data_IF_574106522755
#
_entry.id   IF_574106522755
#
_cell.length_a   1.000
_cell.length_b   1.000
_cell.length_c   1.000
_cell.angle_alpha   90.00
_cell.angle_beta   90.00
_cell.angle_gamma   90.00
#
_symmetry.space_group_name_H-M   'P 1'
#
loop_
_entity.id
_entity.type
_entity.pdbx_description
1 polymer ?
#
# COMPACT_ATOMS: atom_id res chain seq x y z
N UNK A 1 6.11 -37.87 28.76
CA UNK A 1 6.19 -37.37 27.76
C UNK A 1 6.22 -35.98 27.31
N UNK A 2 7.56 -35.61 27.25
CA UNK A 2 7.52 -33.91 26.90
C UNK A 2 6.79 -33.73 25.77
N UNK A 3 5.72 -33.00 25.60
CA UNK A 3 5.63 -31.90 24.31
C UNK A 3 6.53 -31.19 23.81
N UNK A 4 6.82 -31.14 23.01
CA UNK A 4 7.59 -30.48 22.37
C UNK A 4 6.70 -29.77 21.55
N UNK A 5 6.65 -28.05 22.29
CA UNK A 5 5.85 -26.95 21.82
C UNK A 5 6.98 -26.50 20.30
N UNK A 6 6.06 -26.94 19.55
CA UNK A 6 6.34 -26.28 17.99
C UNK A 6 6.67 -25.32 18.71
N UNK A 7 8.26 -24.18 18.24
CA UNK A 7 8.83 -22.69 18.26
C UNK A 7 8.29 -22.14 17.22
N UNK A 8 7.54 -22.75 15.84
CA UNK A 8 7.28 -22.48 14.67
C UNK A 8 8.00 -21.25 14.02
N UNK A 9 8.29 -21.29 12.83
CA UNK A 9 9.06 -20.97 11.67
C UNK A 9 8.72 -18.97 12.02
N UNK A 10 9.61 -17.89 11.44
CA UNK A 10 9.55 -16.66 11.65
C UNK A 10 8.76 -16.70 10.65
N UNK A 11 7.97 -15.98 9.75
CA UNK A 11 7.53 -15.11 8.69
C UNK A 11 9.06 -14.28 7.85
N UNK A 12 9.69 -13.78 8.32
CA UNK A 12 11.05 -13.08 7.95
C UNK A 12 11.47 -14.09 7.01
N UNK A 13 11.86 -15.41 6.85
CA UNK A 13 11.86 -16.47 5.96
C UNK A 13 11.25 -16.71 4.75
N UNK A 14 10.06 -15.99 4.99
CA UNK A 14 9.11 -15.22 3.38
C UNK A 14 9.38 -13.81 2.85
N UNK A 15 9.69 -12.87 3.87
CA UNK A 15 9.66 -11.47 3.42
C UNK A 15 10.94 -11.14 3.97
N UNK A 16 12.48 -11.69 3.30
CA UNK A 16 13.66 -11.38 3.40
C UNK A 16 14.12 -10.04 3.46
N UNK A 17 14.46 -9.80 4.26
CA UNK A 17 15.28 -8.11 4.56
C UNK A 17 16.53 -8.34 4.15
N UNK A 18 16.85 -7.27 3.37
CA UNK A 18 18.31 -7.03 3.23
C UNK A 18 19.38 -6.79 4.25
N UNK A 19 20.67 -7.58 4.12
CA UNK A 19 21.54 -8.28 4.89
C UNK A 19 22.31 -6.64 5.61
N UNK A 20 22.33 -5.50 4.45
CA UNK A 20 22.63 -4.52 5.30
C UNK A 20 22.19 -3.93 6.30
N UNK A 21 20.87 -3.93 5.80
CA UNK A 21 19.92 -3.30 7.64
C UNK A 21 20.11 -3.63 8.61
N UNK A 22 20.14 -3.96 9.71
CA UNK A 22 20.60 -4.71 10.89
C UNK A 22 19.72 -4.38 11.97
N UNK A 23 18.77 -2.76 11.50
CA UNK A 23 18.04 -1.92 12.71
C UNK A 23 16.38 -2.25 12.18
N UNK A 24 16.48 -3.23 11.09
CA UNK A 24 14.75 -3.54 10.80
C UNK A 24 14.25 -4.51 11.61
N UNK A 25 12.60 -3.90 12.13
CA UNK A 25 11.69 -4.60 12.97
C UNK A 25 11.69 -6.31 12.74
N UNK A 26 11.94 -7.18 13.70
CA UNK A 26 11.86 -8.74 13.30
C UNK A 26 10.57 -8.98 13.85
N UNK A 27 10.03 -10.07 12.98
CA UNK A 27 8.70 -11.01 12.90
C UNK A 27 8.45 -11.35 14.52
N UNK A 28 7.53 -11.44 15.51
CA UNK A 28 7.19 -12.03 16.48
C UNK A 28 5.79 -13.28 15.71
N UNK A 29 5.27 -12.98 15.04
CA UNK A 29 4.72 -13.78 14.83
C UNK A 29 5.54 -14.93 14.07
N UNK A 30 4.84 -16.54 14.34
CA UNK A 30 5.01 -17.35 14.25
C UNK A 30 4.02 -18.57 13.57
N UNK A 31 4.47 -19.15 12.43
CA UNK A 31 3.99 -19.68 11.57
C UNK A 31 4.16 -21.73 12.38
N UNK A 32 2.68 -22.10 12.86
CA UNK A 32 3.08 -23.18 13.52
C UNK A 32 1.96 -24.24 13.11
N UNK A 33 2.91 -25.27 13.46
CA UNK A 33 1.93 -26.45 12.31
C UNK A 33 0.46 -26.88 13.66
N UNK A 34 -0.15 -27.31 12.44
CA UNK A 34 -1.59 -27.27 13.23
C UNK A 34 -2.23 -25.99 13.35
N UNK A 35 -1.77 -24.85 13.88
CA UNK A 35 -2.52 -23.85 14.55
C UNK A 35 -2.41 -22.62 13.50
N UNK A 36 -1.58 -22.22 12.76
CA UNK A 36 -1.47 -21.19 11.30
C UNK A 36 -2.28 -22.05 10.30
N UNK A 37 -3.42 -21.34 9.61
CA UNK A 37 -4.32 -21.59 8.83
C UNK A 37 -3.35 -21.98 7.26
N UNK A 38 -3.29 -23.78 6.92
CA UNK A 38 -1.97 -23.85 5.89
C UNK A 38 -3.37 -24.16 4.83
N UNK A 39 -1.83 -24.33 3.76
CA UNK A 39 -2.96 -24.56 2.06
C UNK A 39 -3.91 -25.37 2.22
N UNK A 40 -3.41 -27.09 3.01
CA UNK A 40 -3.87 -28.22 2.94
C UNK A 40 -5.40 -27.22 3.43
N UNK A 41 -5.57 -27.31 4.76
CA UNK A 41 -6.66 -26.39 5.65
C UNK A 41 -7.31 -25.50 4.69
N UNK A 42 -6.78 -24.61 3.83
CA UNK A 42 -7.69 -23.49 2.74
C UNK A 42 -8.33 -24.42 2.07
N UNK A 43 -7.77 -24.98 1.38
CA UNK A 43 -8.50 -26.20 -0.15
C UNK A 43 -9.57 -26.89 0.79
N UNK A 44 -9.24 -27.19 1.77
CA UNK A 44 -10.43 -28.36 2.37
C UNK A 44 -11.94 -27.12 3.12
N UNK A 45 -11.60 -25.79 2.99
CA UNK A 45 -12.33 -25.13 3.17
C UNK A 45 -13.96 -24.55 2.47
N UNK A 46 -13.33 -25.22 0.57
CA UNK A 46 -14.19 -25.15 -0.17
C UNK A 46 -15.17 -25.88 -0.39
N UNK A 47 -16.32 -25.34 -0.93
CA UNK A 47 -17.29 -26.52 -1.34
C UNK A 47 -16.42 -27.17 -2.68
N UNK A 48 -17.18 -28.38 -3.34
CA UNK A 48 -17.00 -28.71 -4.99
C UNK A 48 -17.17 -27.91 -6.10
N UNK A 49 -18.24 -26.60 -5.47
CA UNK A 49 -17.98 -26.00 -6.58
C UNK A 49 -17.56 -24.87 -6.51
N UNK A 50 -16.86 -24.70 -5.13
CA UNK A 50 -15.98 -23.48 -4.81
C UNK A 50 -16.77 -22.44 -4.09
N UNK A 51 -17.10 -22.72 -2.99
CA UNK A 51 -18.19 -21.78 -1.91
C UNK A 51 -17.66 -21.75 -0.48
N UNK A 52 -16.65 -20.76 -0.19
CA UNK A 52 -15.68 -21.20 1.02
C UNK A 52 -16.50 -20.57 2.02
N UNK A 53 -16.65 -21.63 3.00
CA UNK A 53 -17.03 -21.54 4.17
C UNK A 53 -16.15 -20.46 5.19
N UNK A 54 -16.43 -19.29 5.23
CA UNK A 54 -15.55 -18.13 5.77
C UNK A 54 -16.09 -17.83 7.01
N UNK A 55 -16.86 -18.26 7.43
CA UNK A 55 -16.89 -18.56 9.02
C UNK A 55 -16.23 -19.24 10.27
N UNK A 56 -15.74 -20.52 9.20
CA UNK A 56 -15.09 -21.08 9.89
C UNK A 56 -13.38 -20.90 9.40
N UNK A 57 -13.19 -20.67 8.22
CA UNK A 57 -11.69 -19.62 8.01
C UNK A 57 -11.67 -18.30 8.93
N UNK A 58 -12.63 -17.74 9.27
CA UNK A 58 -12.16 -16.38 9.70
C UNK A 58 -11.47 -16.65 11.42
N UNK A 59 -12.09 -17.90 11.78
CA UNK A 59 -12.34 -18.02 13.01
C UNK A 59 -10.78 -19.30 13.33
N UNK A 60 -10.38 -19.55 12.33
CA UNK A 60 -8.96 -20.30 12.30
C UNK A 60 -7.63 -18.72 11.85
N UNK A 61 -7.83 -18.03 10.95
CA UNK A 61 -7.41 -17.10 11.02
C UNK A 61 -6.93 -16.24 12.23
N UNK A 62 -7.78 -16.08 13.03
CA UNK A 62 -7.79 -15.04 14.04
C UNK A 62 -7.21 -16.01 15.26
N UNK A 63 -7.35 -17.64 15.29
CA UNK A 63 -6.62 -18.32 16.41
C UNK A 63 -4.68 -18.38 16.01
N UNK A 64 -4.76 -18.28 14.73
CA UNK A 64 -3.57 -18.73 13.98
C UNK A 64 -2.64 -17.84 13.29
N UNK A 65 -3.25 -16.74 12.49
CA UNK A 65 -2.91 -16.40 11.44
C UNK A 65 -2.54 -16.86 10.41
N UNK A 66 -2.73 -16.81 8.42
CA UNK A 66 -2.28 -17.21 7.88
C UNK A 66 -0.96 -17.50 7.21
N UNK A 67 -1.23 -18.59 7.21
CA UNK A 67 0.41 -19.34 6.42
C UNK A 67 0.96 -18.05 5.31
N UNK A 68 2.38 -17.84 4.89
CA UNK A 68 2.57 -16.81 3.63
C UNK A 68 1.93 -17.09 2.10
N UNK A 69 2.43 -18.97 2.28
CA UNK A 69 2.10 -19.35 0.87
C UNK A 69 0.83 -19.22 0.52
N UNK A 70 -0.57 -18.98 1.00
CA UNK A 70 -1.51 -18.88 0.87
C UNK A 70 -1.96 -16.86 0.90
N UNK A 71 -1.60 -16.28 1.01
CA UNK A 71 -1.79 -15.24 1.89
C UNK A 71 -2.19 -14.11 0.87
N UNK A 72 -1.92 -14.08 -0.50
CA UNK A 72 -2.52 -13.45 -1.66
C UNK A 72 -4.17 -14.15 -1.91
N UNK A 73 -3.84 -15.70 -2.13
CA UNK A 73 -5.38 -15.97 -1.94
C UNK A 73 -6.35 -15.66 -0.96
N UNK A 74 -5.79 -15.84 0.20
CA UNK A 74 -6.90 -15.29 1.72
C UNK A 74 -7.33 -13.84 1.46
N UNK A 75 -6.15 -13.29 1.19
CA UNK A 75 -6.76 -11.59 1.11
C UNK A 75 -7.44 -11.33 0.36
N UNK A 76 -7.62 -11.79 -1.23
CA UNK A 76 -8.83 -11.46 -2.00
C UNK A 76 -10.35 -11.95 -1.09
N UNK A 77 -10.59 -12.67 -0.29
CA UNK A 77 -11.83 -12.76 0.15
C UNK A 77 -11.78 -11.62 1.43
N UNK A 78 -10.81 -11.59 2.28
CA UNK A 78 -10.73 -10.99 3.71
C UNK A 78 -10.95 -9.21 2.52
N UNK A 79 -10.15 -8.90 1.86
CA UNK A 79 -11.01 -7.59 1.14
C UNK A 79 -11.96 -7.57 0.04
N UNK A 80 -12.72 -8.70 0.22
CA UNK A 80 -13.91 -8.56 -0.68
C UNK A 80 -13.41 -8.48 -1.74
N UNK A 81 -12.96 -9.08 -2.74
CA UNK A 81 -12.57 -8.97 -3.95
C UNK A 81 -13.04 -9.63 -4.85
N UNK A 82 -13.38 -11.38 -3.50
CA UNK A 82 -14.01 -12.47 -3.87
C UNK A 82 -15.31 -12.77 -2.70
N UNK A 83 -16.73 -12.38 -3.53
CA UNK A 83 -17.46 -13.26 -2.43
C UNK A 83 -17.81 -14.61 -1.88
N UNK A 84 -17.77 -14.95 -0.67
CA UNK A 84 -17.16 -16.26 -0.44
C UNK A 84 -18.90 -17.46 -0.95
N UNK A 85 -19.73 -16.66 -1.45
CA UNK A 85 -21.04 -17.75 -1.63
C UNK A 85 -20.45 -17.74 -3.29
N UNK A 86 -19.48 -17.39 -4.00
CA UNK A 86 -19.28 -17.40 -5.81
C UNK A 86 -18.78 -18.57 -6.03
N UNK A 87 -19.25 -19.12 -6.75
CA UNK A 87 -18.37 -20.37 -7.04
C UNK A 87 -17.14 -19.96 -7.89
N UNK A 88 -16.29 -21.66 -8.35
CA UNK A 88 -14.59 -20.95 -8.98
C UNK A 88 -15.07 -20.54 -10.52
N UNK A 89 -15.78 -20.22 -10.91
CA UNK A 89 -16.52 -20.18 -12.69
C UNK A 89 -16.72 -18.83 -12.46
N UNK A 90 -17.44 -18.36 -11.60
CA UNK A 90 -17.66 -17.25 -11.26
C UNK A 90 -16.44 -15.99 -10.98
N UNK A 91 -15.68 -16.69 -10.13
CA UNK A 91 -14.50 -16.35 -9.49
C UNK A 91 -13.32 -15.77 -10.61
N UNK A 92 -12.87 -16.59 -11.36
CA UNK A 92 -12.35 -16.89 -12.88
C UNK A 92 -12.89 -15.48 -14.30
N UNK A 93 -14.42 -15.63 -14.31
CA UNK A 93 -14.93 -14.72 -15.20
C UNK A 93 -14.98 -13.19 -14.28
N UNK A 94 -14.61 -13.45 -13.00
CA UNK A 94 -14.96 -11.57 -12.08
C UNK A 94 -13.47 -10.98 -12.38
N UNK A 95 -12.22 -12.44 -12.42
CA UNK A 95 -10.84 -11.57 -11.98
C UNK A 95 -10.58 -11.47 -13.74
N UNK A 96 -11.09 -11.88 -14.78
CA UNK A 96 -10.45 -11.91 -16.37
C UNK A 96 -11.47 -10.51 -16.29
N UNK A 97 -12.49 -9.96 -16.40
CA UNK A 97 -13.52 -8.74 -16.50
C UNK A 97 -12.07 -7.64 -15.70
N UNK A 98 -11.77 -7.44 -14.71
CA UNK A 98 -11.37 -7.35 -13.99
C UNK A 98 -9.61 -6.48 -13.87
N UNK A 99 -8.92 -7.78 -14.78
CA UNK A 99 -7.79 -7.57 -15.49
C UNK A 99 -7.59 -6.79 -16.68
N UNK A 100 -9.08 -7.22 -17.73
CA UNK A 100 -9.33 -6.02 -18.76
C UNK A 100 -9.76 -4.51 -18.49
N UNK A 101 -10.90 -4.37 -17.24
CA UNK A 101 -10.72 -3.06 -16.82
C UNK A 101 -9.70 -2.28 -16.20
N UNK A 102 -8.27 -2.95 -15.55
CA UNK A 102 -7.52 -2.53 -15.30
C UNK A 102 -6.13 -2.05 -16.51
N UNK A 103 -6.19 -3.18 -17.29
CA UNK A 103 -6.04 -2.89 -18.13
C UNK A 103 -6.12 -1.64 -19.39
N UNK A 104 -7.79 -1.56 -19.57
CA UNK A 104 -8.02 -0.53 -19.61
C UNK A 104 -8.06 0.87 -19.26
N UNK A 105 -7.58 0.91 -18.10
CA UNK A 105 -7.93 2.23 -17.04
C UNK A 105 -5.77 2.69 -16.98
N UNK A 106 -4.99 1.71 -17.23
CA UNK A 106 -3.44 1.64 -17.76
C UNK A 106 -3.50 2.44 -18.82
N UNK A 107 -3.82 2.04 -20.42
CA UNK A 107 -3.70 2.16 -21.17
C UNK A 107 -4.35 3.79 -21.35
N UNK A 108 -5.41 4.30 -20.54
CA UNK A 108 -5.87 5.83 -20.75
C UNK A 108 -4.71 6.53 -20.20
N UNK A 109 -3.86 5.88 -18.92
CA UNK A 109 -3.21 6.43 -17.90
C UNK A 109 -1.59 6.64 -18.91
N UNK A 110 -1.63 5.93 -20.00
CA UNK A 110 -0.02 5.38 -20.82
C UNK A 110 -0.03 6.76 -22.06
N UNK A 111 -1.48 6.49 -22.30
CA UNK A 111 -1.72 7.88 -23.11
C UNK A 111 -1.88 9.26 -23.19
N UNK A 112 -2.10 9.37 -22.04
CA UNK A 112 -1.32 10.78 -21.38
C UNK A 112 -0.13 10.83 -20.85
N UNK A 113 0.44 9.70 -20.30
CA UNK A 113 2.32 9.76 -20.06
C UNK A 113 2.86 8.45 -20.59
N UNK A 114 3.77 8.14 -21.28
CA UNK A 114 4.15 7.23 -21.80
C UNK A 114 4.85 6.20 -21.18
N UNK A 115 5.14 6.62 -19.88
CA UNK A 115 5.85 5.84 -19.21
C UNK A 115 5.07 5.34 -17.87
N UNK A 116 3.74 5.42 -18.12
CA UNK A 116 3.06 4.33 -17.42
C UNK A 116 3.18 2.98 -17.81
N UNK A 117 3.53 1.91 -17.26
CA UNK A 117 3.42 0.38 -17.70
C UNK A 117 4.67 0.47 -18.30
N UNK A 118 5.87 0.93 -18.70
CA UNK A 118 7.32 0.80 -19.14
C UNK A 118 7.75 0.18 -18.33
N UNK A 119 7.95 -0.02 -16.55
CA UNK A 119 9.05 -0.80 -16.23
C UNK A 119 9.72 0.26 -15.06
N UNK A 120 9.46 1.41 -15.75
CA UNK A 120 10.42 2.52 -15.11
C UNK A 120 9.28 3.74 -14.68
N UNK A 121 10.04 4.44 -13.57
CA UNK A 121 8.98 5.85 -12.83
C UNK A 121 9.93 6.95 -12.56
N UNK A 122 9.16 7.80 -12.49
CA UNK A 122 10.08 9.47 -12.64
C UNK A 122 10.16 9.92 -10.67
N UNK A 123 10.85 10.68 -10.56
CA UNK A 123 11.03 11.15 -9.16
C UNK A 123 11.15 12.70 -9.09
N UNK A 124 11.71 13.49 -10.47
CA UNK A 124 11.30 14.51 -10.98
C UNK A 124 10.10 15.27 -11.53
N UNK A 125 9.52 16.24 -11.01
CA UNK A 125 8.09 16.86 -11.81
C UNK A 125 8.34 17.31 -12.84
N UNK A 126 7.66 16.46 -13.79
CA UNK A 126 7.29 16.69 -15.29
C UNK A 126 6.26 18.10 -16.01
N UNK A 127 6.19 18.67 -15.14
CA UNK A 127 4.98 19.89 -15.53
C UNK A 127 4.83 20.97 -14.02
N UNK A 128 4.91 22.02 -14.53
CA UNK A 128 4.72 23.16 -13.41
C UNK A 128 3.25 23.54 -13.49
N UNK A 129 2.58 23.98 -12.40
CA UNK A 129 1.13 24.64 -11.82
C UNK A 129 0.39 25.02 -12.88
N UNK A 130 1.16 25.46 -13.98
CA UNK A 130 0.25 25.96 -15.74
C UNK A 130 0.33 24.57 -16.41
N UNK A 131 0.76 23.33 -15.96
CA UNK A 131 0.23 22.06 -17.08
C UNK A 131 1.30 22.48 -18.16
N UNK A 132 2.55 23.47 -17.80
CA UNK A 132 3.55 23.11 -18.70
C UNK A 132 4.62 22.86 -18.55
N UNK A 133 5.82 21.54 -19.92
CA UNK A 133 6.46 20.64 -19.27
C UNK A 133 7.83 21.64 -19.07
N UNK A 134 8.62 20.50 -17.87
CA UNK A 134 9.71 21.10 -17.31
C UNK A 134 10.55 20.50 -18.30
N UNK A 135 11.55 21.21 -19.07
CA UNK A 135 12.72 21.13 -19.97
C UNK A 135 13.82 20.31 -18.82
N UNK A 136 13.78 20.22 -17.63
CA UNK A 136 15.37 19.85 -16.77
C UNK A 136 15.92 18.60 -17.41
N UNK A 137 17.01 18.64 -17.65
CA UNK A 137 17.92 17.29 -18.33
C UNK A 137 17.73 16.28 -17.34
N UNK A 138 17.32 16.10 -15.86
CA UNK A 138 17.18 15.39 -15.14
C UNK A 138 15.21 14.53 -15.73
N UNK A 139 14.64 15.19 -15.31
CA UNK A 139 13.03 15.23 -15.67
C UNK A 139 13.64 14.64 -17.51
N UNK A 140 14.12 14.56 -18.41
CA UNK A 140 14.27 14.69 -19.92
C UNK A 140 14.75 13.07 -19.41
N UNK A 141 15.65 12.43 -18.72
CA UNK A 141 16.60 11.48 -18.37
C UNK A 141 15.56 10.42 -18.08
N UNK A 142 14.65 10.87 -17.12
CA UNK A 142 13.75 10.23 -15.96
C UNK A 142 12.56 9.27 -16.90
N UNK A 143 12.20 10.36 -18.07
CA UNK A 143 11.18 10.31 -19.17
C UNK A 143 11.72 9.76 -20.30
N UNK A 144 12.62 9.19 -20.60
CA UNK A 144 12.87 8.55 -21.38
C UNK A 144 12.75 6.98 -21.63
N UNK A 145 12.50 7.01 -22.67
CA UNK A 145 12.07 5.35 -22.98
C UNK A 145 13.38 4.77 -24.12
N UNK A 146 14.30 4.19 -23.10
CA UNK A 146 15.36 3.31 -24.22
C UNK A 146 14.26 2.53 -25.00
N UNK A 147 14.48 2.48 -26.80
CA UNK A 147 13.71 1.77 -27.15
C UNK A 147 15.41 0.30 -27.57
N UNK A 148 14.80 -0.82 -26.72
CA UNK A 148 15.35 -1.94 -26.97
C UNK A 148 15.69 -2.25 -28.40
N UNK A 149 16.62 -2.22 -28.55
CA UNK A 149 17.34 -3.38 -29.67
C UNK A 149 18.54 -3.25 -29.57
N UNK A 150 19.68 -4.11 -29.59
CA UNK A 150 20.76 -4.44 -30.18
C UNK A 150 21.59 -4.87 -28.84
N UNK A 151 21.41 -6.08 -28.95
CA UNK A 151 22.89 -6.95 -28.32
C UNK A 151 24.43 -6.70 -29.11
N UNK A 152 25.43 -7.06 -28.97
CA UNK A 152 26.78 -6.00 -29.76
C UNK A 152 27.02 -7.13 -31.07
N UNK A 153 27.17 -6.64 -31.86
CA UNK A 153 27.67 -7.73 -33.11
C UNK A 153 28.16 -6.71 -34.36
N UNK A 154 29.46 -6.20 -34.64
CA UNK A 154 30.64 -6.08 -35.56
C UNK A 154 30.35 -5.38 -36.56
N UNK A 155 31.18 -4.57 -36.49
CA UNK A 155 31.94 -3.46 -37.65
C UNK A 155 31.92 -4.05 -38.99
N UNK A 156 31.45 -3.59 -39.84
CA UNK A 156 32.15 -3.61 -41.32
C UNK A 156 31.53 -2.07 -41.81
N UNK A 157 32.91 -1.73 -43.18
CA UNK A 157 32.25 -0.36 -43.77
C UNK A 157 31.65 -0.35 -44.72
N UNK A 158 30.51 0.70 -45.38
CA UNK A 158 30.72 1.21 -46.77
C UNK A 158 30.06 2.38 -46.59
N UNK A 159 31.07 3.83 -46.93
CA UNK A 159 30.87 4.94 -47.60
C UNK A 159 29.14 5.36 -48.50
N UNK A 160 28.59 5.96 -48.77
CA UNK A 160 28.27 6.93 -49.75
C UNK A 160 27.06 8.24 -49.39
N UNK A 161 27.91 9.34 -49.68
CA UNK A 161 27.34 10.42 -49.29
C UNK A 161 25.95 10.63 -49.48
N UNK A 162 24.98 11.29 -48.63
CA UNK A 162 23.85 12.12 -49.00
C UNK A 162 23.47 13.04 -48.32
N UNK A 163 23.98 14.22 -48.65
CA UNK A 163 23.37 15.49 -47.98
C UNK A 163 21.69 16.28 -48.57
N UNK A 164 20.90 15.34 -47.29
CA UNK A 164 19.15 15.54 -47.74
C UNK A 164 19.32 16.46 -46.31
N UNK A 165 18.67 18.00 -46.51
CA UNK A 165 17.97 18.88 -45.99
C UNK A 165 16.51 18.38 -45.56
N UNK A 166 16.40 17.44 -44.08
CA UNK A 166 15.48 17.65 -43.77
C UNK A 166 14.82 18.69 -43.18
N UNK A 167 13.89 19.43 -43.53
CA UNK A 167 13.16 20.43 -43.33
C UNK A 167 12.50 20.29 -42.11
N UNK A 168 12.23 21.78 -41.38
CA UNK A 168 11.85 22.28 -40.49
C UNK A 168 10.24 21.77 -41.03
N UNK A 169 10.18 20.65 -40.18
CA UNK A 169 8.07 20.27 -39.94
C UNK A 169 7.94 19.58 -38.96
N UNK A 170 8.12 20.53 -37.76
CA UNK A 170 7.15 20.16 -36.44
C UNK A 170 6.39 21.24 -36.44
N UNK A 171 5.74 21.98 -36.76
CA UNK A 171 4.81 22.36 -36.22
C UNK A 171 2.98 22.05 -36.54
N UNK A 172 2.47 22.43 -35.21
CA UNK A 172 1.64 22.22 -34.91
C UNK A 172 0.51 20.85 -35.04
N UNK A 173 1.08 19.95 -33.92
CA UNK A 173 -0.09 19.09 -33.55
C UNK A 173 -0.58 20.14 -32.78
N UNK A 174 -1.98 20.24 -32.73
CA UNK A 174 -2.91 20.97 -31.93
C UNK A 174 -3.26 20.47 -30.74
N UNK A 175 -2.07 21.08 -30.04
CA UNK A 175 -2.03 20.35 -28.49
C UNK A 175 -3.63 20.74 -27.76
N UNK A 176 -4.34 19.35 -28.07
CA UNK A 176 -5.72 19.70 -27.01
C UNK A 176 -4.97 20.19 -26.05
N UNK A 177 -6.23 21.20 -25.04
CA UNK A 177 -5.30 21.72 -24.05
C UNK A 177 -5.66 21.10 -23.01
N UNK A 178 -4.81 20.35 -22.04
CA UNK A 178 -4.67 19.53 -20.94
C UNK A 178 -5.50 19.95 -20.08
N UNK A 179 -6.77 18.47 -19.70
CA UNK A 179 -7.92 19.10 -18.65
C UNK A 179 -7.34 19.24 -17.82
N UNK A 180 -7.88 19.86 -16.44
CA UNK A 180 -7.40 20.15 -14.93
C UNK A 180 -6.91 18.92 -14.70
N UNK A 181 -7.67 18.02 -14.67
CA UNK A 181 -7.74 16.49 -14.27
C UNK A 181 -6.21 15.87 -14.60
N UNK A 182 -6.13 15.65 -15.78
CA UNK A 182 -4.91 15.28 -16.08
C UNK A 182 -3.66 16.70 -15.97
N UNK A 183 -3.45 17.83 -15.69
CA UNK A 183 -2.77 18.37 -15.06
C UNK A 183 -2.90 17.85 -13.38
N UNK A 184 -3.54 17.67 -12.65
CA UNK A 184 -3.59 17.25 -11.17
C UNK A 184 -3.02 16.29 -11.30
N UNK A 185 -2.97 15.52 -11.82
CA UNK A 185 -3.15 13.90 -11.55
C UNK A 185 -0.95 13.96 -12.06
N UNK A 186 -0.62 14.39 -12.98
CA UNK A 186 0.92 14.60 -13.63
C UNK A 186 1.55 14.85 -12.61
N UNK A 187 0.98 16.26 -12.40
CA UNK A 187 1.65 16.33 -10.87
C UNK A 187 1.88 15.98 -9.77
N UNK A 188 0.88 14.64 -9.47
CA UNK A 188 0.87 14.01 -8.55
C UNK A 188 1.99 13.02 -8.86
N UNK A 189 2.61 13.12 -9.64
CA UNK A 189 3.39 11.46 -10.10
C UNK A 189 4.90 11.49 -9.76
N UNK A 190 5.41 12.26 -9.56
CA UNK A 190 6.82 12.53 -8.93
C UNK A 190 6.59 12.05 -7.37
N UNK A 191 5.99 12.91 -7.03
CA UNK A 191 5.63 12.20 -5.65
C UNK A 191 5.23 11.01 -5.10
N UNK A 192 4.31 10.19 -5.62
CA UNK A 192 4.39 9.31 -5.91
C UNK A 192 6.00 8.54 -6.13
N UNK A 193 6.35 8.96 -7.07
CA UNK A 193 7.80 7.85 -7.52
C UNK A 193 8.44 8.20 -5.94
N UNK A 194 8.78 9.23 -5.32
CA UNK A 194 9.46 9.67 -4.22
C UNK A 194 8.83 8.39 -3.56
N UNK A 195 7.65 8.66 -2.92
CA UNK A 195 6.69 7.35 -1.88
C UNK A 195 7.40 5.75 -2.81
N UNK A 196 7.36 6.01 -3.76
CA UNK A 196 7.90 4.53 -4.13
C UNK A 196 9.63 3.78 -3.82
N UNK A 197 9.88 5.07 -4.19
CA UNK A 197 11.70 4.82 -4.12
C UNK A 197 11.90 4.38 -1.93
N UNK A 198 11.17 5.12 -1.19
CA UNK A 198 11.00 5.40 0.03
C UNK A 198 10.61 3.91 0.66
N UNK A 199 9.56 3.17 -0.01
CA UNK A 199 8.70 2.06 0.60
C UNK A 199 9.41 1.09 0.58
N UNK A 200 8.85 0.16 1.73
CA UNK A 200 9.64 -0.48 3.01
C UNK A 200 11.43 -1.25 1.86
N UNK A 201 11.89 -0.64 2.52
CA UNK A 201 13.56 -0.26 1.10
C UNK A 201 13.95 -1.64 1.92
N UNK A 202 13.77 -2.20 3.22
CA UNK A 202 14.39 -3.36 3.95
C UNK A 202 14.32 -4.70 3.31
N UNK A 203 13.08 -4.83 2.33
CA UNK A 203 12.57 -5.32 1.56
C UNK A 203 13.30 -6.43 0.79
N UNK A 204 14.14 -7.28 0.47
CA UNK A 204 14.48 -7.79 -0.63
C UNK A 204 13.91 -7.67 -1.65
N UNK A 205 12.61 -7.83 -1.93
CA UNK A 205 11.30 -7.54 -3.27
C UNK A 205 11.48 -6.36 -3.94
N UNK A 206 12.11 -5.36 -2.98
CA UNK A 206 12.06 -4.02 -3.49
C UNK A 206 13.53 -3.84 -3.98
N UNK A 207 13.97 -4.55 -4.58
CA UNK A 207 15.38 -4.48 -5.25
C UNK A 207 15.37 -4.39 -6.63
N UNK A 208 14.38 -5.06 -6.88
CA UNK A 208 13.93 -5.63 -8.26
C UNK A 208 13.12 -3.90 -9.19
N UNK A 209 13.78 -3.37 -10.27
CA UNK A 209 13.13 -2.08 -10.71
C UNK A 209 11.74 -2.37 -10.83
N UNK A 210 11.69 -3.27 -11.54
CA UNK A 210 10.07 -4.22 -11.63
C UNK A 210 9.52 -4.04 -10.96
N UNK A 211 9.44 -4.55 -9.49
CA UNK A 211 8.33 -4.55 -8.48
C UNK A 211 8.23 -2.55 -7.90
N UNK A 212 9.02 -2.19 -8.54
CA UNK A 212 9.14 -0.23 -7.45
C UNK A 212 7.78 -0.15 -9.00
N UNK A 213 8.23 -0.24 -10.08
CA UNK A 213 7.62 0.12 -10.92
C UNK A 213 5.75 -0.35 -11.22
N UNK A 214 5.83 -1.29 -10.68
CA UNK A 214 4.56 -2.09 -10.41
C UNK A 214 3.88 -1.42 -9.53
N UNK A 215 4.42 -1.23 -8.95
CA UNK A 215 3.75 -0.36 -7.22
C UNK A 215 3.32 1.27 -7.70
N UNK A 216 4.28 2.14 -8.61
CA UNK A 216 4.08 3.18 -9.08
C UNK A 216 2.65 3.39 -10.14
N UNK A 217 2.97 2.35 -10.84
CA UNK A 217 1.89 1.91 -12.01
C UNK A 217 0.35 1.73 -11.45
N UNK A 218 0.16 1.51 -10.44
CA UNK A 218 -0.44 0.50 -9.57
C UNK A 218 -1.60 2.24 -8.59
N UNK A 219 -0.24 3.41 -8.00
CA UNK A 219 -0.56 4.02 -7.66
C UNK A 219 -1.19 5.25 -8.40
N UNK A 220 -0.68 5.55 -9.56
CA UNK A 220 -0.45 6.10 -10.66
C UNK A 220 -2.12 6.26 -11.68
N UNK A 221 -2.32 4.71 -11.17
CA UNK A 221 -4.03 4.37 -12.37
C UNK A 221 -4.53 4.59 -11.04
N UNK A 222 -4.48 4.55 -9.85
CA UNK A 222 -5.36 4.52 -8.44
C UNK A 222 -5.82 5.90 -8.66
N UNK A 223 -4.93 7.19 -8.53
CA UNK A 223 -4.77 8.05 -8.59
C UNK A 223 -5.23 9.17 -9.67
N UNK A 224 -6.00 8.29 -10.72
CA UNK A 224 -6.52 8.83 -12.27
C UNK A 224 -7.87 8.24 -11.74
N UNK A 225 -8.56 7.16 -10.92
CA UNK A 225 -9.62 6.55 -11.39
C UNK A 225 -10.55 7.13 -10.15
N UNK A 226 -9.93 7.15 -9.29
CA UNK A 226 -10.15 7.98 -7.35
C UNK A 226 -9.90 9.60 -7.92
N UNK A 227 -10.25 10.64 -8.19
CA UNK A 227 -9.89 12.08 -8.32
C UNK A 227 -10.71 12.50 -7.20
N UNK A 228 -11.25 12.45 -6.43
CA UNK A 228 -11.98 12.85 -4.99
C UNK A 228 -10.63 12.33 -4.11
N UNK A 229 -10.49 11.40 -4.11
CA UNK A 229 -8.61 10.99 -2.77
C UNK A 229 -7.59 11.23 -4.30
N UNK A 230 -7.30 11.19 -5.04
CA UNK A 230 -6.14 11.01 -5.59
C UNK A 230 -5.26 10.26 -5.53
N UNK A 231 -3.96 10.69 -4.71
CA UNK A 231 -2.70 10.24 -4.03
C UNK A 231 -2.77 11.15 -3.01
N UNK A 232 -2.13 10.31 -2.10
CA UNK A 232 -1.90 11.19 -0.64
C UNK A 232 -0.48 10.08 -0.22
N UNK A 233 0.15 10.73 0.94
CA UNK A 233 1.38 10.22 1.51
C UNK A 233 1.10 9.03 2.17
N UNK A 234 1.36 7.73 1.85
CA UNK A 234 1.64 6.70 2.92
C UNK A 234 0.69 5.37 2.16
N UNK A 235 0.03 6.19 1.12
CA UNK A 235 -1.14 5.13 0.07
C UNK A 235 0.18 3.70 -0.39
N UNK A 236 1.73 4.47 -0.56
CA UNK A 236 2.84 3.44 -0.88
C UNK A 236 2.33 2.58 0.08
N UNK A 237 3.03 2.52 1.25
CA UNK A 237 2.37 1.54 1.78
C UNK A 237 1.76 0.71 2.62
N UNK A 238 0.37 1.14 1.97
CA UNK A 238 -0.91 0.33 2.08
C UNK A 238 -1.26 -0.69 0.82
N UNK A 239 -0.23 0.03 -0.38
CA UNK A 239 -0.13 -0.78 -1.45
C UNK A 239 1.23 -2.08 -1.34
N UNK A 240 1.77 -1.60 -0.79
CA UNK A 240 3.26 -2.28 -0.68
C UNK A 240 2.74 -4.15 -0.20
N UNK A 241 1.58 -4.18 0.57
CA UNK A 241 1.43 -5.80 0.53
C UNK A 241 0.86 -6.23 -0.15
N UNK A 242 -0.13 -5.25 -0.87
CA UNK A 242 -0.67 -5.86 -2.12
C UNK A 242 -0.26 -6.62 -3.15
N UNK A 243 1.54 -5.88 -3.60
CA UNK A 243 1.84 -6.09 -4.64
C UNK A 243 2.75 -7.47 -4.30
N UNK A 244 3.43 -7.43 -2.93
CA UNK A 244 4.16 -8.94 -2.32
C UNK A 244 3.13 -9.81 -2.66
N UNK A 245 1.84 -10.08 -2.27
CA UNK A 245 0.77 -11.13 -2.27
C UNK A 245 0.45 -11.49 -2.85
N UNK A 246 0.44 -10.60 -4.35
CA UNK A 246 -0.08 -10.93 -5.56
C UNK A 246 0.84 -11.30 -6.62
N UNK A 247 0.89 -12.02 -7.23
CA UNK A 247 1.84 -11.69 -8.81
C UNK A 247 1.19 -10.89 -9.53
N UNK A 248 -0.04 -10.80 -9.90
CA UNK A 248 -0.57 -10.10 -11.22
C UNK A 248 -0.65 -8.71 -10.36
N UNK A 249 -0.57 -7.93 -11.31
CA UNK A 249 -0.64 -6.43 -11.23
C UNK A 249 -2.23 -5.78 -10.98
N UNK A 250 -2.94 -6.50 -11.71
CA UNK A 250 -4.58 -5.84 -11.55
C UNK A 250 -4.76 -6.25 -10.42
N UNK A 251 -4.49 -7.44 -10.20
CA UNK A 251 -5.35 -8.21 -8.78
C UNK A 251 -4.53 -7.79 -7.74
N UNK A 252 -3.57 -7.35 -7.65
CA UNK A 252 -2.63 -6.37 -6.45
C UNK A 252 -3.89 -4.98 -6.74
N UNK A 253 -3.98 -4.39 -7.80
CA UNK A 253 -4.54 -3.20 -7.56
C UNK A 253 -6.18 -3.22 -7.72
N UNK A 254 -7.21 -3.90 -7.53
CA UNK A 254 -8.45 -4.49 -7.15
C UNK A 254 -8.35 -4.53 -5.51
N UNK A 255 -7.11 -5.76 -4.74
CA UNK A 255 -6.90 -5.56 -3.76
C UNK A 255 -6.49 -3.86 -3.33
N UNK A 256 -5.89 -3.91 -3.58
CA UNK A 256 -5.46 -2.57 -2.69
C UNK A 256 -6.64 -1.50 -3.13
N UNK A 257 -7.86 -0.98 -4.38
CA UNK A 257 -8.50 -0.48 -4.03
C UNK A 257 -10.01 -0.29 -3.66
N UNK A 258 -10.26 -1.97 -3.19
CA UNK A 258 -10.76 -2.36 -1.87
C UNK A 258 -10.81 -2.01 -0.70
N UNK A 259 -9.00 -1.98 -0.44
CA UNK A 259 -8.60 -1.28 0.89
C UNK A 259 -8.72 0.38 0.62
N UNK A 260 -8.62 0.81 0.13
CA UNK A 260 -8.52 2.25 -0.07
C UNK A 260 -10.23 2.61 -0.15
N UNK A 261 -11.08 2.04 -0.80
CA UNK A 261 -12.75 2.05 -0.38
C UNK A 261 -13.03 1.94 0.99
N UNK A 262 -12.17 1.11 1.93
CA UNK A 262 -12.84 1.28 3.65
C UNK A 262 -11.77 2.74 4.67
N UNK A 263 -11.04 3.28 3.93
CA UNK A 263 -10.05 4.13 3.97
C UNK A 263 -10.32 5.70 3.35
N UNK A 264 -11.01 5.66 2.77
CA UNK A 264 -11.46 7.06 1.80
C UNK A 264 -11.34 8.02 3.03
N UNK A 265 -12.38 7.76 3.79
CA UNK A 265 -12.88 8.64 5.25
C UNK A 265 -11.62 9.13 5.67
N UNK A 266 -10.48 8.32 5.69
CA UNK A 266 -9.16 8.82 6.49
C UNK A 266 -8.64 9.90 5.48
N UNK A 267 -8.72 9.54 4.13
CA UNK A 267 -7.69 10.40 3.34
C UNK A 267 -8.06 11.78 2.64
N UNK A 268 -9.95 11.89 2.94
CA UNK A 268 -9.99 13.19 2.54
C UNK A 268 -10.30 14.68 3.20
N UNK A 269 -9.78 15.26 2.55
CA UNK A 269 -9.75 16.48 3.59
C UNK A 269 -11.37 17.01 3.04
N UNK A 270 -12.27 16.97 4.07
CA UNK A 270 -13.19 18.01 3.57
C UNK A 270 -13.52 19.59 3.59
N UNK A 271 -12.33 19.77 4.25
CA UNK A 271 -12.09 21.52 4.36
C UNK A 271 -10.69 21.35 4.57
N UNK A 272 -9.89 22.19 4.04
CA UNK A 272 -7.94 21.93 4.32
C UNK A 272 -8.10 22.67 5.64
N UNK A 273 -8.50 21.89 6.75
CA UNK A 273 -8.31 22.62 7.99
C UNK A 273 -8.53 21.07 9.00
N UNK A 274 -8.89 20.23 8.97
CA UNK A 274 -8.93 18.80 9.89
C UNK A 274 -8.34 17.46 8.82
N UNK A 275 -7.83 16.52 9.21
CA UNK A 275 -6.82 15.54 8.78
C UNK A 275 -8.55 14.00 8.98
N UNK A 276 -8.73 13.36 7.82
CA UNK A 276 -9.90 12.54 8.15
C UNK A 276 -9.89 11.79 8.96
N UNK A 277 -9.17 11.39 9.61
CA UNK A 277 -8.88 10.38 11.56
C UNK A 277 -8.94 11.20 12.54
N UNK A 278 -9.44 12.78 12.33
CA UNK A 278 -9.41 13.31 13.62
C UNK A 278 -10.59 12.86 14.34
N UNK A 279 -11.69 12.16 14.13
CA UNK A 279 -12.67 11.39 14.70
C UNK A 279 -11.97 10.45 15.13
N UNK A 280 -10.58 9.65 14.74
CA UNK A 280 -10.10 8.10 15.57
C UNK A 280 -9.13 8.78 16.68
N UNK A 281 -8.62 10.23 16.27
CA UNK A 281 -7.91 10.37 17.54
C UNK A 281 -8.63 11.03 18.58
N UNK A 282 -9.76 11.42 18.61
CA UNK A 282 -10.57 11.79 19.54
C UNK A 282 -11.28 10.69 20.58
N UNK A 283 -11.35 9.69 19.63
CA UNK A 283 -11.70 8.15 20.56
C UNK A 283 -10.40 7.23 20.79
N UNK A 284 -9.53 7.60 20.46
CA UNK A 284 -8.22 7.15 21.07
C UNK A 284 -7.69 7.59 22.23
N UNK A 285 -7.83 9.17 22.60
CA UNK A 285 -7.30 9.76 23.57
C UNK A 285 -8.71 9.44 24.93
N UNK A 286 -10.26 9.57 24.05
CA UNK A 286 -11.01 8.55 25.35
C UNK A 286 -10.95 7.86 25.85
N UNK A 287 -10.37 6.82 25.12
CA UNK A 287 -10.18 5.44 25.17
C UNK A 287 -8.65 5.14 26.24
N UNK A 288 -7.89 6.20 25.51
CA UNK A 288 -6.48 5.77 26.72
C UNK A 288 -7.07 6.40 28.12
N UNK A 289 -7.83 7.59 27.86
CA UNK A 289 -8.19 8.20 29.46
C UNK A 289 -8.83 7.56 30.27
N UNK A 290 -9.75 6.41 29.90
CA UNK A 290 -10.40 5.29 30.18
C UNK A 290 -9.67 3.97 31.20
N UNK A 291 -9.03 3.76 29.86
CA UNK A 291 -8.05 2.68 30.03
C UNK A 291 -6.95 2.60 31.08
N UNK A 292 -6.23 3.73 30.95
CA UNK A 292 -4.88 4.42 31.58
C UNK A 292 -4.68 6.08 31.66
N UNK A 293 -5.36 6.78 32.68
CA UNK A 293 -5.66 8.02 33.05
C UNK A 293 -4.79 8.70 33.38
N UNK A 294 -3.35 7.96 34.10
CA UNK A 294 -2.16 8.55 34.10
C UNK A 294 -0.98 8.36 33.00
N UNK A 295 -1.64 7.94 32.02
CA UNK A 295 -0.33 7.87 30.33
C UNK A 295 -1.32 8.75 29.96
N UNK A 296 -2.65 8.90 29.95
CA UNK A 296 -3.30 10.24 28.94
C UNK A 296 -2.92 11.38 30.06
N UNK A 297 -3.08 11.90 30.94
CA UNK A 297 -2.68 12.86 31.68
C UNK A 297 -1.29 13.22 31.69
N UNK A 298 -0.14 12.31 30.96
CA UNK A 298 1.18 12.43 31.33
C UNK A 298 1.54 12.99 29.74
N UNK A 299 0.68 12.38 28.70
CA UNK A 299 0.40 12.70 27.07
C UNK A 299 0.19 14.53 27.40
N UNK A 300 -1.19 14.34 28.30
CA UNK A 300 -1.64 16.08 27.85
C UNK A 300 -0.48 17.37 28.64
N UNK A 301 0.07 16.97 29.27
CA UNK A 301 0.71 17.36 30.11
C UNK A 301 2.76 17.82 29.27
N UNK A 302 2.85 16.55 28.09
CA UNK A 302 3.60 17.13 27.36
C UNK A 302 3.35 17.53 26.20
N UNK A 303 2.00 18.19 26.01
CA UNK A 303 1.32 18.84 24.59
C UNK A 303 1.03 17.40 23.92
N UNK A 304 1.28 16.58 23.79
CA UNK A 304 0.33 15.38 23.17
C UNK A 304 -0.88 15.30 23.36
N UNK A 305 -2.15 15.58 24.01
CA UNK A 305 -3.23 15.53 24.65
C UNK A 305 -4.32 15.20 23.13
N UNK A 306 -3.85 15.46 22.39
CA UNK A 306 -4.23 15.60 20.61
C UNK A 306 -4.09 14.06 19.94
N UNK A 307 -3.12 13.73 20.33
CA UNK A 307 -2.25 12.39 19.77
C UNK A 307 -2.65 12.36 18.51
N UNK A 308 -1.40 13.22 17.98
CA UNK A 308 -1.47 13.71 16.63
C UNK A 308 -0.48 13.05 16.11
N UNK A 309 0.54 12.63 17.17
CA UNK A 309 1.28 11.66 16.79
C UNK A 309 1.19 9.88 16.12
N UNK A 310 -0.27 10.03 16.62
CA UNK A 310 -0.81 8.28 16.08
C UNK A 310 -1.14 8.92 14.58
N UNK A 311 -1.64 10.02 14.02
CA UNK A 311 -1.88 10.36 12.81
C UNK A 311 -1.62 9.42 11.47
N UNK A 312 0.26 9.65 11.47
CA UNK A 312 0.94 8.37 10.33
C UNK A 312 0.17 7.20 11.05
N UNK A 313 0.31 6.56 12.30
CA UNK A 313 -0.30 5.00 12.36
C UNK A 313 -1.40 4.95 11.61
N UNK A 314 -2.30 5.47 12.11
CA UNK A 314 -3.97 5.18 11.60
C UNK A 314 -4.07 5.44 10.06
N UNK A 315 -3.60 6.39 9.72
CA UNK A 315 -3.43 6.24 7.85
C UNK A 315 -3.07 5.00 7.47
N UNK A 316 -1.91 4.49 7.63
CA UNK A 316 -1.04 3.80 7.25
C UNK A 316 -1.50 1.80 8.32
N UNK A 317 -1.93 2.36 8.76
CA UNK A 317 -2.92 1.06 9.44
C UNK A 317 -1.29 0.20 10.80
N UNK A 318 -0.85 1.29 10.73
CA UNK A 318 0.60 0.36 11.48
C UNK A 318 2.01 0.16 10.99
N UNK A 319 1.43 -0.40 9.13
CA UNK A 319 2.37 -0.96 8.58
C UNK A 319 3.80 -0.26 9.35
N UNK A 320 4.06 1.17 9.54
CA UNK A 320 5.79 1.47 9.78
C UNK A 320 6.14 1.14 11.52
N UNK A 321 5.48 0.31 12.19
CA UNK A 321 5.12 0.29 13.10
C UNK A 321 5.84 -0.93 13.73
N UNK A 322 4.99 -2.37 12.97
CA UNK A 322 5.91 -3.35 12.89
C UNK A 322 6.71 -4.02 11.88
N UNK A 323 7.66 -5.64 12.18
CA UNK A 323 7.53 -5.36 10.93
C UNK A 323 6.77 -6.15 9.91
N UNK A 324 7.24 -6.54 8.34
CA UNK A 324 6.29 -6.71 7.64
C UNK A 324 5.28 -7.40 7.56
N UNK A 325 6.01 -9.34 8.25
CA UNK A 325 4.98 -9.91 8.55
C UNK A 325 3.67 -9.61 9.50
N UNK A 326 4.33 -8.85 11.02
CA UNK A 326 3.35 -8.85 12.17
C UNK A 326 2.44 -7.74 11.48
N UNK A 327 2.77 -6.55 10.47
CA UNK A 327 1.88 -6.11 9.64
C UNK A 327 0.46 -7.18 9.32
N UNK A 328 1.21 -7.57 8.51
CA UNK A 328 0.19 -8.79 7.50
C UNK A 328 -1.16 -9.20 9.10
N UNK A 329 -0.02 -10.14 9.83
CA UNK A 329 -1.40 -10.35 10.24
C UNK A 329 -1.70 -9.80 11.54
N UNK A 330 -1.36 -8.46 11.94
CA UNK A 330 -2.54 -7.27 12.54
C UNK A 330 -3.66 -7.32 11.71
N UNK A 331 -3.26 -7.18 10.15
CA UNK A 331 -4.34 -6.74 9.16
C UNK A 331 -5.55 -7.77 8.96
N UNK A 332 -4.82 -8.98 9.31
CA UNK A 332 -5.80 -10.65 8.90
C UNK A 332 -6.77 -10.48 10.51
N UNK A 333 -6.15 -9.55 11.33
CA UNK A 333 -6.72 -10.03 12.92
C UNK A 333 -7.78 -9.30 13.05
N UNK A 334 -7.48 -7.49 12.62
CA UNK A 334 -8.68 -6.70 12.38
C UNK A 334 -9.83 -6.82 11.46
N UNK A 335 -9.87 -8.05 10.56
CA UNK A 335 -10.57 -8.15 9.25
C UNK A 335 -12.05 -8.34 10.26
N UNK A 336 -11.62 -9.73 11.36
CA UNK A 336 -12.65 -10.18 12.04
C UNK A 336 -13.14 -9.70 13.31
N UNK A 337 -12.17 -8.36 14.17
CA UNK A 337 -12.93 -7.61 14.60
C UNK A 337 -14.05 -6.53 14.00
N UNK A 338 -13.52 -6.40 12.94
CA UNK A 338 -14.63 -5.82 12.33
C UNK A 338 -16.08 -6.51 11.63
N UNK A 339 -15.82 -7.05 11.41
CA UNK A 339 -16.95 -8.45 11.12
C UNK A 339 -18.07 -8.93 11.99
N UNK A 340 -17.22 -8.91 13.57
CA UNK A 340 -18.11 -9.16 14.78
C UNK A 340 -18.65 -7.54 15.49
N UNK A 341 -17.91 -6.75 15.06
CA UNK A 341 -18.34 -5.37 15.76
C UNK A 341 -19.48 -4.87 14.65
N UNK A 342 -19.71 -5.45 13.57
CA UNK A 342 -20.70 -5.00 12.73
C UNK A 342 -21.95 -5.97 13.38
N UNK A 343 -21.74 -7.24 13.71
CA UNK A 343 -22.94 -8.03 14.74
C UNK A 343 -23.38 -7.54 15.83
N UNK A 344 -22.32 -6.96 16.94
CA UNK A 344 -22.16 -6.58 17.85
C UNK A 344 -23.09 -5.07 17.84
N UNK A 345 -24.49 -4.01 17.62
CA UNK A 345 -25.25 -3.41 17.43
C UNK A 345 -24.15 -2.13 17.95
N UNK A 346 -23.50 -1.17 17.14
CA UNK A 346 -23.30 0.34 17.37
C UNK A 346 -21.89 0.42 17.50
N UNK A 347 -20.66 -0.43 17.63
CA UNK A 347 -19.67 0.13 17.18
C UNK A 347 -19.39 1.17 15.86
N UNK A 348 -19.19 2.42 15.94
CA UNK A 348 -18.11 2.99 14.85
C UNK A 348 -17.12 2.63 14.53
N UNK A 349 -17.03 2.18 13.66
CA UNK A 349 -15.95 2.12 12.48
C UNK A 349 -14.03 2.49 13.38
N UNK A 350 -14.55 3.49 14.20
CA UNK A 350 -13.46 4.40 14.75
C UNK A 350 -12.75 3.39 16.36
N UNK A 351 -14.30 2.92 16.78
CA UNK A 351 -13.83 2.21 18.32
C UNK A 351 -13.17 0.92 17.98
N UNK A 352 -13.27 0.34 16.77
CA UNK A 352 -12.66 -1.18 16.70
C UNK A 352 -11.01 -1.06 16.51
N UNK A 353 -10.64 0.03 15.91
CA UNK A 353 -9.09 0.12 16.00
C UNK A 353 -8.78 0.94 17.43
N UNK A 354 -9.55 1.46 18.35
CA UNK A 354 -8.99 1.87 19.24
C UNK A 354 -9.44 0.43 20.47
N UNK A 355 -9.71 0.38 20.27
CA UNK A 355 -10.19 -1.47 21.24
C UNK A 355 -9.08 -2.42 20.65
N UNK A 356 -8.69 -2.56 19.76
CA UNK A 356 -7.27 -2.31 18.67
C UNK A 356 -6.05 -2.17 19.63
N UNK A 357 -5.73 -0.82 19.39
CA UNK A 357 -4.61 -0.15 20.10
C UNK A 357 -4.54 -0.39 21.73
N UNK A 358 -6.02 -0.83 22.11
CA UNK A 358 -6.07 -0.84 23.77
C UNK A 358 -5.61 -2.15 23.95
N UNK A 359 -5.99 -3.43 23.24
CA UNK A 359 -5.45 -5.05 23.00
C UNK A 359 -4.23 -5.04 22.78
N UNK A 360 -3.36 -3.90 21.68
CA UNK A 360 -1.79 -3.62 21.69
C UNK A 360 -1.25 -3.06 23.17
N UNK A 361 -1.84 -2.62 23.80
CA UNK A 361 -1.20 -2.02 24.72
C UNK A 361 -0.12 -2.87 25.19
N UNK A 362 -0.05 -3.98 25.78
CA UNK A 362 1.49 -4.41 25.75
C UNK A 362 2.21 -4.99 24.78
N UNK A 363 2.04 -4.75 23.33
CA UNK A 363 2.61 -4.65 22.58
C UNK A 363 3.51 -3.11 22.05
N UNK A 364 2.98 -2.14 22.34
CA UNK A 364 2.65 -0.72 22.02
C UNK A 364 3.52 -0.09 22.89
N UNK A 365 3.63 -0.37 24.31
CA UNK A 365 4.19 0.01 25.47
C UNK A 365 5.56 -0.72 26.01
N UNK A 366 5.83 -1.93 24.61
CA UNK A 366 7.45 -2.08 24.55
C UNK A 366 8.14 -1.93 23.45
N UNK A 367 6.99 -0.85 22.73
CA UNK A 367 8.34 -0.42 21.51
C UNK A 367 8.14 1.12 21.64
N UNK A 368 7.33 1.76 22.64
CA UNK A 368 7.26 3.39 23.04
C UNK A 368 8.25 4.45 23.58
N UNK A 369 8.87 3.50 24.76
CA UNK A 369 9.78 4.46 25.41
C UNK A 369 10.47 5.30 25.07
N UNK A 370 11.15 4.65 23.80
CA UNK A 370 12.71 4.84 22.79
C UNK A 370 12.25 5.42 21.96
N UNK A 371 11.09 5.37 21.14
CA UNK A 371 10.55 5.93 19.93
C UNK A 371 10.13 7.57 19.95
N UNK A 372 9.73 7.55 21.01
CA UNK A 372 8.49 8.83 20.88
C UNK A 372 9.55 10.01 20.77
N UNK A 373 10.78 9.88 21.42
CA UNK A 373 11.87 11.68 21.81
C UNK A 373 11.44 12.01 20.24
N UNK A 374 11.84 11.32 19.23
CA UNK A 374 12.22 12.20 17.73
C UNK A 374 10.57 12.88 17.37
N UNK A 375 9.72 12.63 17.84
CA UNK A 375 8.46 12.96 17.03
C UNK A 375 7.95 14.14 18.37
N UNK A 376 8.29 13.68 19.47
CA UNK A 376 8.07 15.09 20.29
C UNK A 376 9.04 16.51 20.14
N UNK A 377 9.84 16.34 19.33
CA UNK A 377 10.68 17.16 18.49
C UNK A 377 10.17 17.62 17.26
N UNK A 378 9.25 17.23 16.55
CA UNK A 378 9.01 17.73 15.61
C UNK A 378 8.02 18.41 15.23
N UNK A 379 7.57 19.27 16.93
CA UNK A 379 6.63 20.19 17.13
C UNK A 379 7.50 21.33 17.01
N UNK A 380 8.45 21.49 16.51
CA UNK A 380 9.34 23.08 16.81
C UNK A 380 10.13 23.00 15.52
N UNK A 381 9.29 23.05 14.57
CA UNK A 381 9.70 23.07 13.09
C UNK A 381 8.72 23.40 12.40
N UNK A 382 7.58 24.42 13.10
CA UNK A 382 6.59 25.50 12.49
C UNK A 382 7.35 26.70 12.54
N UNK A 383 7.74 27.70 11.88
CA UNK A 383 8.35 29.30 11.65
C UNK A 383 7.32 29.99 12.66
N UNK A 384 8.02 30.13 13.88
CA UNK A 384 7.58 31.30 14.75
C UNK A 384 7.19 32.56 13.44
N UNK A 385 6.24 33.33 13.26
CA UNK A 385 5.96 34.64 12.33
C UNK A 385 6.27 34.77 11.03
#
# INVERSE_FOLDING_TARGET
MMIWRDPGEPTDSYYQVRPEITDAPKTKFRIKAGKTLSARKWRSAFSPDGQLDISKTLGRIHRGGVHPSIRGEVWEFLLGCCDPRSTYEERAELRERRREKYAQWKEECRRMFPLIGSGKFITAPIINDQGEPIQDPLVLLETTLENGEGGAGTSAADGSGNSISRGTEDAAREKVPMSKKEIQWKLTLHQIGLDVKRTDRALVFYEKQENLAKLWDILAVYAWIDDDVGYCQGMSDLCSPMIILLDNESDSFWCFERLMRRLRGNFRSETGRSVGVEAQLNNLATITQVIDPKLHQHLETLGGGDYLFAIRMLMVLFRREFSFGDSLYLWEFMKKLKSEAKTLRGLKSGQSLCAIMASMKERILKVEHRKMLPYLFLSSLLPAS
#
